data_IF_913416722805
#
_entry.id   IF_913416722805
#
_cell.length_a   1.000
_cell.length_b   1.000
_cell.length_c   1.000
_cell.angle_alpha   90.00
_cell.angle_beta   90.00
_cell.angle_gamma   90.00
#
_symmetry.space_group_name_H-M   'P 1'
#
loop_
_entity.id
_entity.type
_entity.pdbx_description
1 polymer ?
#
# COMPACT_ATOMS: atom_id res chain seq x y z
N UNK A 1 15.78 18.41 -32.30
CA UNK A 1 14.28 18.04 -31.37
C UNK A 1 14.47 18.97 -29.99
N UNK A 2 12.86 19.47 -29.51
CA UNK A 2 12.74 20.10 -28.44
C UNK A 2 12.02 19.12 -27.84
N UNK A 3 13.44 18.73 -26.59
CA UNK A 3 12.97 18.20 -25.41
C UNK A 3 12.21 18.59 -24.09
N UNK A 4 10.85 17.81 -23.86
CA UNK A 4 10.23 18.45 -23.36
C UNK A 4 10.26 18.24 -21.65
N UNK A 5 9.79 18.79 -21.06
CA UNK A 5 10.09 18.41 -19.75
C UNK A 5 9.79 17.18 -18.43
N UNK A 6 8.68 16.90 -19.35
CA UNK A 6 8.25 15.61 -18.81
C UNK A 6 9.51 14.11 -19.19
N UNK A 7 10.06 14.57 -20.08
CA UNK A 7 11.28 13.71 -20.50
C UNK A 7 12.53 13.85 -20.07
N UNK A 8 12.38 14.55 -19.25
CA UNK A 8 13.72 15.18 -18.84
C UNK A 8 13.92 14.67 -17.17
N UNK A 9 12.35 14.33 -16.42
CA UNK A 9 12.55 13.90 -15.14
C UNK A 9 12.80 12.75 -14.46
N UNK A 10 12.79 11.56 -15.45
CA UNK A 10 13.17 10.36 -15.36
C UNK A 10 15.04 10.83 -15.80
N UNK A 11 15.58 10.86 -16.56
CA UNK A 11 17.08 11.53 -16.82
C UNK A 11 17.62 12.19 -15.34
N UNK A 12 16.65 13.18 -15.01
CA UNK A 12 17.05 13.27 -13.70
C UNK A 12 17.49 12.87 -12.59
N UNK A 13 16.43 12.28 -12.27
CA UNK A 13 16.31 11.15 -10.83
C UNK A 13 17.00 10.20 -11.23
N UNK A 14 17.38 9.37 -12.81
CA UNK A 14 18.45 8.55 -12.81
C UNK A 14 19.99 9.00 -12.28
N UNK A 15 20.16 10.01 -12.85
CA UNK A 15 21.06 11.00 -12.80
C UNK A 15 21.99 11.36 -11.14
N UNK A 16 21.04 11.67 -10.46
CA UNK A 16 20.68 11.61 -9.07
C UNK A 16 20.79 10.77 -8.46
N UNK A 17 20.51 9.52 -8.81
CA UNK A 17 20.71 8.05 -8.35
C UNK A 17 22.33 7.52 -8.47
N UNK A 18 22.05 7.90 -9.57
CA UNK A 18 23.70 7.40 -10.08
C UNK A 18 24.95 7.76 -9.57
N UNK A 19 24.72 8.94 -9.14
CA UNK A 19 25.64 10.02 -7.97
C UNK A 19 25.50 9.56 -6.72
N UNK A 20 24.97 8.77 -6.07
CA UNK A 20 24.87 8.37 -4.45
C UNK A 20 23.52 8.72 -3.95
N UNK A 21 22.45 9.60 -4.60
CA UNK A 21 21.55 10.04 -4.70
C UNK A 21 21.49 11.36 -4.32
N UNK A 22 23.03 12.04 -4.11
CA UNK A 22 22.90 13.87 -4.09
C UNK A 22 23.91 14.15 -5.06
N UNK A 23 23.48 14.66 -5.43
CA UNK A 23 24.82 16.10 -6.27
C UNK A 23 25.01 17.40 -6.50
N UNK A 24 25.87 18.53 -6.73
CA UNK A 24 25.41 19.68 -7.47
C UNK A 24 24.80 19.61 -8.58
N UNK A 25 24.36 20.64 -9.14
CA UNK A 25 23.37 21.38 -10.30
C UNK A 25 24.04 21.07 -11.60
N UNK A 26 25.51 21.24 -11.31
CA UNK A 26 26.14 21.40 -12.80
C UNK A 26 26.75 20.09 -13.21
N UNK A 27 26.44 19.09 -11.91
CA UNK A 27 27.12 17.33 -12.50
C UNK A 27 26.10 16.87 -13.43
N UNK A 28 24.76 17.34 -12.51
CA UNK A 28 23.44 17.13 -12.85
C UNK A 28 22.87 17.22 -14.41
N UNK A 29 23.39 18.43 -14.39
CA UNK A 29 23.26 19.12 -15.98
C UNK A 29 23.90 18.13 -17.08
N UNK A 30 25.47 18.14 -17.08
CA UNK A 30 26.26 17.19 -17.66
C UNK A 30 25.42 15.90 -17.78
N UNK A 31 25.35 15.17 -16.81
CA UNK A 31 24.73 13.72 -16.38
C UNK A 31 23.67 13.71 -17.51
N UNK A 32 22.70 14.70 -16.86
CA UNK A 32 20.83 14.44 -17.83
C UNK A 32 21.26 14.95 -19.05
N UNK A 33 22.38 15.47 -19.74
CA UNK A 33 22.56 15.68 -21.06
C UNK A 33 23.24 14.84 -21.89
N UNK A 34 23.78 13.73 -21.28
CA UNK A 34 25.18 12.86 -21.63
C UNK A 34 23.64 11.69 -21.99
N UNK A 35 22.42 11.25 -21.14
CA UNK A 35 21.75 10.33 -20.97
C UNK A 35 20.93 11.02 -22.06
N UNK A 36 20.40 12.07 -22.13
CA UNK A 36 19.58 12.23 -23.51
C UNK A 36 19.98 12.60 -24.65
N UNK A 37 21.26 11.80 -24.74
CA UNK A 37 22.31 11.96 -25.93
C UNK A 37 22.29 13.49 -26.45
N UNK A 38 22.43 14.85 -26.08
CA UNK A 38 22.41 15.81 -26.52
C UNK A 38 24.39 16.35 -27.37
N UNK A 39 23.34 16.56 -28.22
CA UNK A 39 24.51 17.76 -28.75
C UNK A 39 25.46 18.68 -28.31
N UNK A 40 26.48 19.28 -28.54
CA UNK A 40 26.86 20.38 -28.17
C UNK A 40 26.23 21.53 -28.61
N UNK A 41 25.93 21.82 -29.57
CA UNK A 41 24.82 22.73 -29.95
C UNK A 41 23.66 22.66 -29.15
N UNK A 42 23.27 21.59 -28.52
CA UNK A 42 21.83 21.56 -27.97
C UNK A 42 21.72 21.82 -26.91
N UNK A 43 23.64 21.48 -25.89
CA UNK A 43 23.54 21.24 -24.55
C UNK A 43 23.55 23.37 -24.63
N UNK A 44 24.47 24.36 -25.13
CA UNK A 44 24.59 25.43 -25.23
C UNK A 44 23.35 26.72 -25.63
N UNK A 45 22.42 25.96 -26.26
CA UNK A 45 21.13 26.52 -26.92
C UNK A 45 20.81 27.69 -25.77
N UNK A 46 20.22 29.04 -26.18
CA UNK A 46 19.96 30.30 -24.98
C UNK A 46 18.65 30.27 -25.15
N UNK A 47 17.75 30.98 -24.40
CA UNK A 47 16.55 30.84 -24.25
C UNK A 47 16.76 32.99 -25.31
N UNK A 48 15.20 32.64 -25.24
CA UNK A 48 14.93 34.42 -25.89
C UNK A 48 15.25 35.24 -24.46
N UNK A 49 15.42 36.44 -24.89
CA UNK A 49 16.21 37.64 -23.52
C UNK A 49 14.90 37.53 -22.50
N UNK A 50 15.10 37.29 -21.51
CA UNK A 50 13.62 37.88 -20.26
C UNK A 50 13.22 39.23 -20.45
N UNK A 51 12.53 39.88 -19.73
CA UNK A 51 12.07 40.98 -19.36
C UNK A 51 13.26 41.95 -18.73
N UNK A 52 14.37 41.32 -18.23
CA UNK A 52 15.03 42.17 -18.16
C UNK A 52 16.63 42.29 -19.01
N UNK A 53 16.67 41.92 -20.21
CA UNK A 53 17.60 41.61 -21.43
C UNK A 53 18.30 40.43 -21.28
N UNK A 54 18.37 39.65 -20.34
CA UNK A 54 19.60 38.45 -19.56
C UNK A 54 19.16 36.99 -20.64
N UNK A 55 19.92 36.60 -21.26
CA UNK A 55 19.82 35.09 -21.62
C UNK A 55 20.16 34.46 -21.03
N UNK A 56 19.37 32.92 -20.79
CA UNK A 56 20.06 31.73 -20.26
C UNK A 56 20.56 30.41 -20.82
N UNK A 57 21.05 29.58 -20.67
CA UNK A 57 20.60 28.25 -21.27
C UNK A 57 19.42 27.58 -21.04
N UNK A 58 18.48 27.54 -22.20
CA UNK A 58 17.65 26.86 -22.00
C UNK A 58 17.60 25.59 -21.95
N UNK A 59 18.30 24.89 -21.85
CA UNK A 59 18.33 23.05 -21.65
C UNK A 59 18.36 23.34 -19.89
N UNK A 60 19.30 23.93 -19.12
CA UNK A 60 19.64 23.78 -17.79
C UNK A 60 18.52 24.85 -16.94
N UNK A 61 17.57 25.71 -17.76
CA UNK A 61 16.75 26.51 -17.69
C UNK A 61 15.57 25.22 -17.45
N UNK A 62 15.33 24.29 -18.63
CA UNK A 62 14.36 22.92 -18.03
C UNK A 62 14.55 21.89 -17.12
N UNK A 63 16.17 21.70 -17.20
CA UNK A 63 16.25 20.86 -15.95
C UNK A 63 15.60 21.76 -14.47
N UNK A 64 16.19 22.51 -14.20
CA UNK A 64 15.52 23.48 -13.26
C UNK A 64 13.97 23.70 -12.92
N UNK A 65 13.25 24.05 -13.56
CA UNK A 65 11.67 23.59 -13.97
C UNK A 65 11.70 22.09 -13.48
N UNK A 66 11.80 21.65 -14.06
CA UNK A 66 11.74 20.18 -14.20
C UNK A 66 12.28 19.68 -12.51
N UNK A 67 13.19 20.01 -12.05
CA UNK A 67 13.29 19.83 -10.19
C UNK A 67 12.94 20.78 -9.66
N UNK A 68 11.95 21.43 -10.13
CA UNK A 68 11.22 22.09 -9.08
C UNK A 68 10.01 21.24 -9.05
N UNK A 69 9.07 21.21 -10.14
CA UNK A 69 8.18 19.68 -10.23
C UNK A 69 8.58 18.68 -9.65
N UNK A 70 9.86 18.05 -9.77
CA UNK A 70 10.20 16.82 -8.81
C UNK A 70 10.22 17.16 -7.39
N UNK A 71 10.53 18.55 -6.56
CA UNK A 71 10.14 18.55 -5.66
C UNK A 71 8.78 19.27 -5.13
N UNK A 72 8.28 19.52 -5.75
CA UNK A 72 6.51 19.39 -5.73
C UNK A 72 5.98 18.10 -6.08
N UNK A 73 6.66 17.12 -5.94
CA UNK A 73 5.75 15.99 -6.11
C UNK A 73 7.18 15.09 -4.97
N UNK A 74 7.43 15.77 -4.30
CA UNK A 74 8.09 14.73 -3.30
C UNK A 74 9.32 13.96 -3.59
N UNK A 75 9.95 13.65 -4.81
CA UNK A 75 11.06 13.25 -5.67
C UNK A 75 12.50 13.72 -5.26
N UNK A 76 12.64 14.92 -5.09
CA UNK A 76 13.71 15.51 -4.65
C UNK A 76 13.91 16.63 -3.51
N UNK A 77 14.37 16.83 -2.87
CA UNK A 77 14.84 17.62 -2.04
C UNK A 77 16.37 18.11 -1.63
N UNK A 78 16.12 18.96 -1.24
CA UNK A 78 17.59 20.40 -1.08
C UNK A 78 17.84 20.10 0.42
N UNK A 79 18.55 19.33 1.23
CA UNK A 79 19.15 19.13 2.57
C UNK A 79 19.44 20.28 2.73
N UNK A 80 20.49 20.89 1.75
CA UNK A 80 21.76 22.06 1.68
C UNK A 80 21.60 23.03 0.60
N UNK A 81 21.99 23.97 0.50
CA UNK A 81 21.88 25.05 -0.24
C UNK A 81 22.90 24.83 -1.45
N UNK A 82 22.22 24.34 -2.86
CA UNK A 82 23.56 24.11 -3.62
C UNK A 82 23.44 22.40 -3.89
N UNK A 83 22.63 21.41 -2.74
CA UNK A 83 22.42 20.23 -3.56
C UNK A 83 21.56 19.83 -3.86
N UNK A 84 21.22 18.99 -4.56
CA UNK A 84 19.71 18.33 -4.59
C UNK A 84 20.11 17.09 -4.33
N UNK A 85 19.22 16.21 -3.80
CA UNK A 85 19.25 14.82 -3.18
C UNK A 85 17.76 14.31 -3.41
N UNK A 86 17.72 12.99 -4.03
CA UNK A 86 16.54 12.32 -4.23
C UNK A 86 16.27 12.24 -2.83
N UNK A 87 14.86 11.99 -2.68
CA UNK A 87 14.25 11.82 -1.68
C UNK A 87 13.95 9.54 -1.34
N UNK A 88 12.78 9.08 -0.46
CA UNK A 88 12.62 7.69 -0.88
C UNK A 88 12.29 7.75 -1.62
N UNK A 89 10.76 8.68 -1.86
CA UNK A 89 10.21 8.26 -3.56
C UNK A 89 10.74 8.47 -4.68
N UNK A 90 11.81 9.40 -4.36
CA UNK A 90 12.50 9.57 -6.05
C UNK A 90 13.35 8.29 -6.17
N UNK A 91 13.72 7.97 -5.42
CA UNK A 91 14.39 6.69 -5.57
C UNK A 91 13.55 5.60 -6.26
N UNK A 92 12.11 5.37 -5.20
CA UNK A 92 11.33 4.71 -5.69
C UNK A 92 10.71 4.54 -7.07
N UNK A 93 10.96 5.85 -7.47
CA UNK A 93 10.27 6.30 -8.99
C UNK A 93 11.63 5.32 -10.11
N UNK A 94 12.25 5.06 -10.02
CA UNK A 94 13.67 4.13 -10.70
C UNK A 94 13.22 2.91 -10.59
N UNK A 95 12.80 2.56 -9.74
CA UNK A 95 12.56 1.15 -9.05
C UNK A 95 11.24 0.64 -9.36
N UNK A 96 10.02 1.77 -10.58
CA UNK A 96 8.92 1.08 -10.26
C UNK A 96 8.86 -0.13 -11.99
N UNK A 97 7.93 -1.25 -11.36
CA UNK A 97 7.73 -1.75 -12.50
C UNK A 97 7.21 -0.78 -14.10
N UNK A 98 7.50 -1.56 -15.18
CA UNK A 98 7.21 -0.99 -16.64
C UNK A 98 5.92 -1.62 -16.98
N UNK A 99 5.33 -1.21 -17.86
CA UNK A 99 4.16 -1.78 -17.98
C UNK A 99 4.24 -2.93 -19.11
N UNK A 100 3.53 -4.24 -18.57
CA UNK A 100 3.76 -5.05 -19.68
C UNK A 100 4.58 -6.16 -18.87
N UNK A 101 5.49 -6.02 -18.19
CA UNK A 101 6.42 -6.72 -17.21
C UNK A 101 6.02 -7.09 -15.39
N UNK A 102 5.95 -8.94 -16.07
CA UNK A 102 6.26 -9.33 -14.36
C UNK A 102 7.12 -10.43 -14.22
N UNK A 103 7.88 -9.68 -13.67
CA UNK A 103 9.24 -10.71 -12.82
C UNK A 103 9.10 -11.40 -11.34
N UNK A 104 9.41 -11.94 -11.38
CA UNK A 104 9.47 -12.65 -9.82
C UNK A 104 11.01 -12.18 -9.15
N UNK A 105 10.97 -11.32 -8.00
CA UNK A 105 11.57 -11.04 -7.16
C UNK A 105 12.44 -11.89 -6.18
N UNK A 106 11.45 -12.70 -6.07
CA UNK A 106 11.85 -14.32 -4.92
C UNK A 106 10.40 -15.30 -4.80
N UNK A 107 11.10 -16.12 -4.27
CA UNK A 107 9.71 -17.49 -4.09
C UNK A 107 10.22 -18.11 -2.50
N UNK A 108 9.35 -18.62 -2.14
CA UNK A 108 9.13 -19.79 -1.17
C UNK A 108 8.13 -20.95 -1.52
N UNK A 109 9.07 -21.98 -0.69
CA UNK A 109 7.38 -22.69 -0.99
C UNK A 109 5.63 -22.63 -0.98
N UNK A 110 5.62 -21.65 -0.61
CA UNK A 110 4.30 -20.99 0.15
C UNK A 110 3.79 -20.19 -0.83
N UNK A 111 4.66 -19.51 -1.89
CA UNK A 111 4.38 -18.51 -2.49
C UNK A 111 5.28 -17.48 -3.32
N UNK A 112 4.88 -16.33 -3.77
CA UNK A 112 5.71 -15.54 -5.12
C UNK A 112 5.36 -14.06 -5.00
N UNK A 113 6.86 -13.32 -4.77
CA UNK A 113 6.52 -12.08 -4.62
C UNK A 113 7.04 -11.32 -5.88
N UNK A 114 6.20 -10.71 -6.86
CA UNK A 114 5.94 -10.37 -8.00
C UNK A 114 6.13 -8.82 -8.09
N UNK A 115 7.08 -8.29 -9.23
CA UNK A 115 7.59 -7.09 -9.11
C UNK A 115 6.81 -6.58 -10.42
N UNK A 116 6.10 -5.87 -10.47
CA UNK A 116 4.99 -6.01 -11.55
C UNK A 116 3.69 -4.39 -11.23
N UNK A 117 3.06 -4.04 -12.13
CA UNK A 117 2.12 -2.79 -12.16
C UNK A 117 0.83 -4.27 -11.72
N UNK A 118 -0.57 -3.46 -11.23
CA UNK A 118 -1.35 -3.97 -11.02
C UNK A 118 -2.20 -4.66 -11.71
N UNK A 119 -2.20 -3.19 -12.72
CA UNK A 119 -3.11 -3.64 -14.24
C UNK A 119 -2.63 -4.82 -15.15
N UNK A 120 -1.24 -4.87 -15.14
CA UNK A 120 -0.44 -6.24 -16.15
C UNK A 120 -0.69 -7.25 -15.19
N UNK A 121 -0.47 -7.75 -13.81
CA UNK A 121 -0.94 -8.54 -12.94
C UNK A 121 -2.29 -9.22 -13.03
N UNK A 122 -3.03 -8.34 -13.48
CA UNK A 122 -4.13 -9.00 -13.43
C UNK A 122 -4.39 -10.16 -14.78
N UNK A 123 -4.21 -9.78 -15.67
CA UNK A 123 -3.67 -10.84 -16.74
C UNK A 123 -3.43 -11.98 -16.67
N UNK A 124 -2.74 -12.34 -15.74
CA UNK A 124 -2.02 -13.58 -15.42
C UNK A 124 -1.84 -14.38 -14.18
N UNK A 125 -3.58 -14.28 -13.65
CA UNK A 125 -4.01 -14.55 -13.00
C UNK A 125 -4.93 -16.21 -13.39
N UNK A 126 -5.28 -16.90 -12.95
CA UNK A 126 -6.46 -18.01 -13.59
C UNK A 126 -7.65 -17.38 -12.95
N UNK A 127 -8.64 -17.73 -13.93
CA UNK A 127 -10.04 -17.55 -13.44
C UNK A 127 -10.25 -18.20 -11.91
N UNK A 128 -11.24 -18.20 -11.58
CA UNK A 128 -11.85 -19.04 -10.27
C UNK A 128 -10.31 -20.22 -9.46
N UNK A 129 -9.64 -19.00 -9.18
CA UNK A 129 -8.12 -19.61 -8.47
C UNK A 129 -7.86 -18.77 -6.87
N UNK A 130 -8.28 -17.43 -6.43
CA UNK A 130 -7.98 -16.87 -5.59
C UNK A 130 -9.37 -17.26 -4.54
N UNK A 131 -9.14 -17.23 -3.31
CA UNK A 131 -9.59 -17.81 -1.84
C UNK A 131 -9.85 -16.26 -1.19
N UNK A 132 -8.68 -15.87 -1.34
CA UNK A 132 -8.76 -14.13 -0.72
C UNK A 132 -7.94 -13.59 -1.19
N UNK A 133 -8.72 -11.97 -1.59
CA UNK A 133 -7.82 -11.02 -1.85
C UNK A 133 -7.55 -10.13 -1.17
N UNK A 134 -6.60 -9.75 0.20
CA UNK A 134 -6.37 -9.33 0.93
C UNK A 134 -5.21 -8.14 0.99
N UNK A 135 -5.60 -6.90 0.80
CA UNK A 135 -4.55 -5.85 0.61
C UNK A 135 -5.01 -4.38 1.50
N UNK A 136 -4.14 -3.66 1.82
CA UNK A 136 -4.25 -2.34 2.10
C UNK A 136 -4.01 -0.95 0.98
N UNK A 137 -4.69 -0.75 0.39
CA UNK A 137 -4.68 0.29 -0.95
C UNK A 137 -4.13 1.77 -0.56
N UNK A 138 -3.37 2.04 -1.21
CA UNK A 138 -3.15 3.58 -0.62
C UNK A 138 -3.90 4.71 -0.51
N UNK A 139 -4.18 5.36 0.55
CA UNK A 139 -6.19 5.99 0.01
C UNK A 139 -5.40 7.60 -0.51
N UNK A 140 -6.77 8.14 -0.70
CA UNK A 140 -6.77 9.17 -1.50
C UNK A 140 -5.80 10.34 -1.05
N UNK A 141 -5.32 11.10 -1.23
CA UNK A 141 -4.30 12.07 -0.84
C UNK A 141 -3.10 11.83 -0.58
N UNK A 142 -2.38 10.25 0.36
CA UNK A 142 -1.48 9.74 0.85
C UNK A 142 -0.65 9.37 -0.21
N UNK A 143 -0.87 9.73 -1.67
CA UNK A 143 -0.32 9.42 -3.09
C UNK A 143 0.76 10.44 -3.01
N UNK A 144 0.96 11.18 -2.24
CA UNK A 144 1.98 12.01 -2.93
C UNK A 144 3.19 11.60 -2.70
N UNK A 145 3.19 10.13 -1.82
CA UNK A 145 4.44 8.86 -1.38
C UNK A 145 4.44 7.77 -2.82
N UNK A 146 3.55 7.83 -3.48
CA UNK A 146 3.07 6.42 -4.15
C UNK A 146 3.64 7.17 -5.94
N UNK A 147 3.91 6.63 -6.79
CA UNK A 147 4.31 6.64 -8.26
C UNK A 147 3.07 7.24 -9.21
N UNK A 148 1.71 7.66 -8.57
CA UNK A 148 0.62 7.36 -9.31
C UNK A 148 -0.28 8.72 -9.34
N UNK A 149 0.71 9.88 -8.84
CA UNK A 149 -0.09 11.26 -8.91
C UNK A 149 -0.93 11.43 -7.98
N UNK A 150 -1.43 12.56 -7.39
CA UNK A 150 -2.60 12.88 -6.64
C UNK A 150 -4.12 12.33 -7.24
N UNK A 151 -4.03 11.24 -6.67
CA UNK A 151 -5.45 10.72 -6.90
C UNK A 151 -6.37 11.62 -6.16
N UNK A 152 -7.25 11.69 -6.53
CA UNK A 152 -8.09 12.68 -5.98
C UNK A 152 -9.85 12.13 -5.56
N UNK A 153 -10.33 12.27 -4.61
CA UNK A 153 -11.59 11.02 -4.24
C UNK A 153 -12.29 10.06 -5.48
N UNK A 154 -12.36 10.93 -6.30
CA UNK A 154 -12.99 10.17 -7.63
C UNK A 154 -12.47 9.06 -7.95
N UNK A 155 -10.97 9.84 -8.50
CA UNK A 155 -10.10 9.39 -9.01
C UNK A 155 -9.59 7.64 -8.01
N UNK A 156 -9.41 7.47 -7.16
CA UNK A 156 -9.48 6.91 -6.17
C UNK A 156 -10.52 5.72 -6.22
N UNK A 157 -11.79 5.65 -5.82
CA UNK A 157 -12.74 5.18 -6.10
C UNK A 157 -12.73 4.54 -7.78
N UNK A 158 -12.70 4.95 -8.61
CA UNK A 158 -12.43 4.64 -9.75
C UNK A 158 -11.65 3.25 -10.10
N UNK A 159 -10.36 3.95 -9.43
CA UNK A 159 -8.93 3.02 -9.10
C UNK A 159 -9.19 1.63 -8.35
N UNK A 160 -9.99 1.88 -7.23
CA UNK A 160 -10.63 0.83 -6.40
C UNK A 160 -11.51 0.06 -7.44
N UNK A 161 -12.55 0.73 -8.02
CA UNK A 161 -13.59 -0.72 -9.26
C UNK A 161 -12.86 -0.93 -10.02
N UNK A 162 -11.75 -0.45 -10.46
CA UNK A 162 -11.38 -1.08 -11.66
C UNK A 162 -10.57 -2.46 -11.34
N UNK A 163 -9.63 -2.42 -10.29
CA UNK A 163 -8.80 -3.18 -9.45
C UNK A 163 -9.89 -4.56 -9.27
N UNK A 164 -11.33 -4.11 -8.41
CA UNK A 164 -12.00 -5.67 -7.90
C UNK A 164 -12.57 -6.16 -9.42
N UNK A 165 -13.19 -4.92 -10.57
CA UNK A 165 -13.97 -6.17 -11.04
C UNK A 165 -12.79 -6.46 -12.24
N UNK A 166 -11.66 -6.05 -12.41
CA UNK A 166 -10.35 -6.55 -12.69
C UNK A 166 -9.99 -8.07 -11.88
N UNK A 167 -10.01 -8.38 -10.92
CA UNK A 167 -10.04 -9.47 -9.77
C UNK A 167 -11.04 -10.55 -10.03
N UNK A 168 -12.33 -9.90 -9.79
CA UNK A 168 -13.32 -10.65 -9.79
C UNK A 168 -13.35 -12.13 -10.82
N UNK A 169 -13.58 -12.19 -11.71
CA UNK A 169 -13.43 -13.62 -13.04
C UNK A 169 -11.91 -14.24 -12.33
N UNK A 170 -11.33 -13.76 -11.28
CA UNK A 170 -10.27 -14.62 -11.06
C UNK A 170 -10.80 -15.31 -9.09
N UNK A 171 -11.46 -14.55 -8.52
CA UNK A 171 -12.06 -14.56 -7.28
C UNK A 171 -12.76 -16.24 -7.38
N UNK A 172 -12.35 -16.86 -6.67
CA UNK A 172 -13.57 -18.28 -6.19
C UNK A 172 -15.20 -17.61 -5.91
N UNK A 173 -15.73 -18.33 -6.28
CA UNK A 173 -17.56 -18.57 -5.83
C UNK A 173 -17.79 -18.35 -4.27
N UNK A 174 -16.47 -19.02 -3.77
CA UNK A 174 -16.60 -18.73 -2.17
C UNK A 174 -15.96 -17.75 -1.77
N UNK A 175 -14.76 -17.29 -2.62
CA UNK A 175 -13.96 -16.00 -2.35
C UNK A 175 -14.37 -15.21 -1.87
N UNK A 176 -13.47 -14.05 -1.04
CA UNK A 176 -13.38 -13.03 -0.56
C UNK A 176 -12.77 -11.80 -0.73
N UNK A 177 -13.08 -10.74 -1.04
CA UNK A 177 -12.27 -9.36 -0.75
C UNK A 177 -12.22 -9.01 0.51
N UNK A 178 -10.80 -8.28 0.86
CA UNK A 178 -11.16 -8.01 2.09
C UNK A 178 -10.13 -6.55 2.22
N UNK A 179 -10.54 -5.46 2.32
CA UNK A 179 -9.54 -4.24 1.32
C UNK A 179 -9.63 -3.17 2.90
N UNK A 180 -8.78 -3.26 3.79
CA UNK A 180 -7.93 -2.39 4.78
C UNK A 180 -8.03 -0.73 4.05
N UNK A 181 -8.41 0.01 4.74
CA UNK A 181 -8.96 1.70 3.82
C UNK A 181 -9.13 2.68 5.15
N UNK A 182 -8.32 3.66 5.29
CA UNK A 182 -8.65 4.51 6.19
C UNK A 182 -9.59 5.71 5.66
N UNK A 183 -10.37 6.43 6.45
CA UNK A 183 -11.01 7.39 6.07
C UNK A 183 -10.04 8.56 5.96
N UNK A 184 -9.73 9.53 5.05
CA UNK A 184 -8.81 10.58 5.18
C UNK A 184 -9.61 12.03 5.27
N UNK A 185 -8.63 13.21 5.40
CA UNK A 185 -9.48 14.05 5.65
C UNK A 185 -9.27 14.75 3.82
N UNK A 186 -10.05 16.01 3.26
CA UNK A 186 -10.15 16.68 2.47
C UNK A 186 -8.67 17.63 2.43
N UNK A 187 -7.86 17.70 1.37
CA UNK A 187 -6.45 18.46 1.64
C UNK A 187 -7.00 19.79 2.49
N UNK A 188 -5.96 20.29 3.16
CA UNK A 188 -6.48 21.48 3.66
C UNK A 188 -7.70 21.75 4.42
N UNK A 189 -8.59 21.09 4.21
CA UNK A 189 -9.50 21.19 5.15
C UNK A 189 -9.54 20.32 6.64
N UNK A 190 -11.13 20.81 7.79
CA UNK A 190 -11.38 19.22 8.92
C UNK A 190 -12.54 18.99 8.85
N UNK A 191 -12.64 18.40 7.54
CA UNK A 191 -14.02 17.51 6.67
C UNK A 191 -13.09 16.67 6.37
N UNK A 192 -13.81 14.93 6.42
CA UNK A 192 -13.36 13.77 5.91
C UNK A 192 -13.60 13.49 4.34
N UNK A 193 -13.41 12.98 3.57
CA UNK A 193 -13.54 12.46 2.24
C UNK A 193 -15.01 11.38 2.39
N UNK A 194 -15.48 11.33 1.53
CA UNK A 194 -16.49 10.38 1.41
C UNK A 194 -16.31 9.13 0.32
N UNK A 195 -14.77 8.73 0.34
CA UNK A 195 -14.35 7.61 -0.43
C UNK A 195 -14.90 6.39 0.01
N UNK A 196 -14.99 5.96 1.29
CA UNK A 196 -15.30 4.82 1.53
C UNK A 196 -17.23 4.75 1.44
N UNK A 197 -17.59 5.86 1.66
CA UNK A 197 -19.35 5.84 0.97
C UNK A 197 -19.89 5.42 0.03
N UNK A 198 -18.92 6.27 -1.10
CA UNK A 198 -18.50 6.08 -2.86
C UNK A 198 -18.82 4.89 -3.33
N UNK A 199 -17.01 4.61 -2.64
CA UNK A 199 -16.64 3.14 -3.21
C UNK A 199 -18.36 1.75 -2.54
N UNK A 200 -18.72 1.90 -1.54
CA UNK A 200 -19.67 0.99 -0.87
C UNK A 200 -21.16 0.97 -1.90
N UNK A 201 -21.11 2.73 -2.46
CA UNK A 201 -22.58 2.50 -3.29
C UNK A 201 -22.00 2.42 -4.57
N UNK A 202 -21.24 2.07 -5.01
CA UNK A 202 -20.56 2.46 -6.67
C UNK A 202 -20.46 0.37 -6.59
N UNK A 203 -20.24 -0.07 -5.53
CA UNK A 203 -19.88 -1.65 -5.64
C UNK A 203 -21.77 -2.11 -5.79
N UNK A 204 -22.07 -1.57 -4.82
CA UNK A 204 -23.78 -1.78 -5.10
C UNK A 204 -24.44 -1.65 -6.37
N UNK A 205 -24.96 -0.67 -7.10
CA UNK A 205 -24.89 0.05 -8.14
C UNK A 205 -24.13 -0.35 -9.62
N UNK A 206 -23.49 -0.81 -9.37
CA UNK A 206 -22.16 -1.09 -10.80
C UNK A 206 -22.26 -2.07 -10.67
N UNK A 207 -21.85 -3.07 -9.77
CA UNK A 207 -21.03 -4.35 -9.59
C UNK A 207 -22.26 -5.27 -9.01
N UNK A 208 -21.97 -6.60 -9.12
CA UNK A 208 -22.55 -7.99 -8.13
C UNK A 208 -22.30 -7.97 -6.89
N UNK A 209 -21.14 -7.36 -6.57
CA UNK A 209 -20.34 -7.49 -5.17
C UNK A 209 -21.19 -6.52 -4.01
N UNK A 210 -21.13 -6.76 -2.61
CA UNK A 210 -21.90 -6.66 -1.67
C UNK A 210 -20.78 -6.64 -0.46
N UNK A 211 -20.95 -5.50 0.26
CA UNK A 211 -20.61 -5.51 1.51
C UNK A 211 -20.69 -6.52 2.54
N UNK A 212 -20.31 -7.42 2.70
CA UNK A 212 -20.70 -8.60 3.76
C UNK A 212 -20.45 -8.13 5.19
N UNK A 213 -19.81 -7.69 5.81
CA UNK A 213 -19.54 -7.41 6.88
C UNK A 213 -18.21 -5.78 6.98
N UNK A 214 -18.19 -5.36 7.94
CA UNK A 214 -16.95 -4.15 8.02
C UNK A 214 -16.23 -4.60 9.41
N UNK A 215 -14.94 -4.95 9.08
CA UNK A 215 -13.96 -5.18 10.22
C UNK A 215 -13.74 -4.03 10.60
N UNK A 216 -13.41 -3.92 11.82
CA UNK A 216 -12.38 -1.70 12.31
C UNK A 216 -11.54 -2.31 12.90
N UNK A 217 -10.07 -2.14 12.58
CA UNK A 217 -8.46 -2.17 13.10
C UNK A 217 -8.61 -0.81 14.00
N UNK A 218 -8.70 -1.28 15.40
CA UNK A 218 -8.44 0.09 16.34
C UNK A 218 -6.90 0.33 15.92
N UNK A 219 -6.00 1.14 15.60
CA UNK A 219 -4.76 1.66 16.03
C UNK A 219 -4.12 1.83 16.91
N UNK A 220 -4.20 1.27 18.25
CA UNK A 220 -3.55 1.83 19.38
C UNK A 220 -2.59 2.69 19.43
N UNK A 221 -1.66 2.72 18.55
CA UNK A 221 -0.43 3.19 18.44
C UNK A 221 -0.05 4.51 17.75
N UNK A 222 -1.42 4.47 16.91
CA UNK A 222 -1.95 6.08 16.27
C UNK A 222 -1.45 7.18 16.24
N UNK A 223 -0.67 8.09 15.96
CA UNK A 223 -0.19 9.93 16.50
C UNK A 223 -1.37 10.40 16.37
N UNK A 224 -1.45 11.42 17.01
CA UNK A 224 -2.19 12.76 16.50
C UNK A 224 -2.22 13.29 15.57
N UNK A 225 -2.88 12.55 14.29
CA UNK A 225 -2.51 13.13 12.93
C UNK A 225 -4.27 12.97 12.79
N UNK A 226 -5.01 13.73 11.70
CA UNK A 226 -4.04 15.54 11.01
C UNK A 226 -3.63 16.69 12.11
N UNK A 227 -2.20 16.77 12.83
CA UNK A 227 -1.48 17.18 13.57
C UNK A 227 -2.81 18.69 13.74
N UNK A 228 -2.71 19.46 12.96
CA UNK A 228 -3.22 20.38 12.68
C UNK A 228 -4.96 20.78 13.26
N UNK A 229 -5.43 19.39 13.26
CA UNK A 229 -7.12 19.47 13.85
C UNK A 229 -7.22 18.46 14.93
N UNK A 230 -6.32 17.71 14.69
CA UNK A 230 -6.34 17.57 16.13
C UNK A 230 -5.24 17.48 18.00
N UNK A 231 -4.49 18.05 17.34
CA UNK A 231 -3.09 18.62 18.30
C UNK A 231 -2.94 19.88 18.22
N UNK A 232 -2.84 20.62 17.48
CA UNK A 232 -3.09 22.28 17.18
C UNK A 232 -4.40 22.66 17.35
N UNK A 233 -5.72 22.49 16.65
CA UNK A 233 -6.48 23.32 16.87
C UNK A 233 -7.55 22.12 17.80
N UNK A 234 -7.54 20.94 18.48
CA UNK A 234 -8.18 20.35 18.86
C UNK A 234 -9.76 20.39 18.75
N UNK A 235 -9.83 20.79 17.37
CA UNK A 235 -11.13 20.41 16.76
C UNK A 235 -11.83 19.01 16.07
N UNK A 236 -10.99 17.97 16.39
CA UNK A 236 -11.47 16.79 15.56
C UNK A 236 -10.44 15.74 17.17
N UNK A 237 -11.23 15.03 16.97
CA UNK A 237 -10.76 13.51 17.86
C UNK A 237 -9.19 12.54 16.75
N UNK A 238 -8.48 11.84 17.69
CA UNK A 238 -7.68 11.21 17.01
C UNK A 238 -8.41 9.96 15.82
N UNK A 239 -8.18 9.72 14.70
CA UNK A 239 -9.05 8.95 13.80
C UNK A 239 -7.95 7.68 13.84
N UNK A 240 -8.07 6.72 14.91
CA UNK A 240 -7.63 5.55 15.53
C UNK A 240 -7.80 4.62 15.00
N UNK A 241 -8.96 4.16 14.09
CA UNK A 241 -10.06 3.04 13.81
C UNK A 241 -9.84 2.97 11.81
N UNK A 242 -9.14 1.84 11.32
CA UNK A 242 -9.51 2.10 10.03
C UNK A 242 -10.67 0.85 9.54
N UNK A 243 -11.48 0.98 8.87
CA UNK A 243 -12.26 0.17 8.25
C UNK A 243 -11.25 -1.17 7.26
N UNK A 244 -12.03 -2.87 7.58
CA UNK A 244 -11.60 -3.73 6.14
C UNK A 244 -12.83 -3.69 5.47
N UNK A 245 -12.98 -3.73 4.69
CA UNK A 245 -14.51 -3.65 3.99
C UNK A 245 -14.31 -5.29 3.56
N UNK A 246 -15.22 -6.12 4.03
CA UNK A 246 -15.01 -7.41 3.90
C UNK A 246 -16.47 -7.85 2.24
N UNK A 247 -16.10 -7.92 1.14
CA UNK A 247 -16.47 -8.09 0.28
C UNK A 247 -16.40 -9.19 -1.02
N UNK A 248 -17.90 -9.48 -1.52
CA UNK A 248 -18.21 -10.87 -2.15
C UNK A 248 -19.10 -10.63 -2.58
N UNK A 249 -19.15 -11.41 -4.10
CA UNK A 249 -20.57 -11.67 -4.82
C UNK A 249 -21.43 -12.41 -4.11
N UNK A 250 -20.64 -13.38 -3.61
CA UNK A 250 -21.60 -14.35 -3.06
C UNK A 250 -21.68 -14.04 -1.21
N UNK A 251 -22.96 -13.99 -0.96
CA UNK A 251 -23.38 -13.65 0.99
C UNK A 251 -22.94 -15.27 1.47
N UNK A 252 -22.90 -16.15 0.96
CA UNK A 252 -22.26 -17.54 1.41
C UNK A 252 -21.29 -17.68 1.24
N UNK A 253 -20.02 -16.74 1.06
CA UNK A 253 -18.03 -16.66 0.81
C UNK A 253 -17.94 -17.73 2.25
N UNK A 254 -16.77 -17.95 1.96
CA UNK A 254 -16.14 -18.98 2.66
C UNK A 254 -15.98 -18.09 4.20
N UNK A 255 -16.25 -18.40 4.87
CA UNK A 255 -16.01 -18.16 6.52
C UNK A 255 -15.91 -18.63 7.84
N UNK A 256 -15.03 -19.02 8.52
CA UNK A 256 -15.24 -19.30 9.83
C UNK A 256 -14.61 -18.87 11.03
N UNK A 257 -15.83 -18.01 11.54
CA UNK A 257 -15.39 -17.46 13.18
C UNK A 257 -14.82 -17.94 13.83
N UNK A 258 -14.84 -19.30 14.21
CA UNK A 258 -14.38 -20.18 14.83
C UNK A 258 -12.64 -20.17 15.22
N UNK A 259 -12.38 -20.14 13.65
CA UNK A 259 -10.91 -19.40 13.12
C UNK A 259 -10.01 -18.45 14.54
N UNK A 260 -10.71 -17.51 14.70
CA UNK A 260 -10.54 -15.74 15.29
C UNK A 260 -10.72 -15.96 16.53
N UNK A 261 -11.46 -16.80 17.37
CA UNK A 261 -12.17 -16.97 18.63
C UNK A 261 -11.13 -16.27 19.50
N UNK A 262 -11.58 -14.88 20.21
CA UNK A 262 -11.04 -14.53 21.70
C UNK A 262 -10.51 -15.27 22.62
N UNK A 263 -9.76 -15.11 23.47
CA UNK A 263 -9.71 -15.58 25.12
C UNK A 263 -11.33 -14.67 26.10
N UNK A 264 -11.75 -15.82 26.50
CA UNK A 264 -12.73 -15.62 27.55
C UNK A 264 -12.33 -14.40 28.39
N UNK A 265 -12.90 -13.41 28.60
CA UNK A 265 -12.84 -12.37 29.69
C UNK A 265 -12.97 -12.91 31.40
N UNK A 266 -13.68 -14.00 30.98
CA UNK A 266 -14.27 -14.81 32.29
C UNK A 266 -15.02 -15.93 31.58
N UNK A 267 -14.69 -16.92 32.53
CA UNK A 267 -15.30 -18.69 32.04
C UNK A 267 -16.74 -18.60 31.75
N UNK A 268 -17.15 -19.05 30.56
CA UNK A 268 -18.85 -19.26 30.70
C UNK A 268 -19.25 -19.49 31.88
N UNK A 269 -18.70 -20.00 32.63
CA UNK A 269 -19.72 -21.19 33.92
C UNK A 269 -19.67 -19.30 34.72
N UNK A 270 -18.90 -18.96 34.52
CA UNK A 270 -19.21 -17.36 35.75
C UNK A 270 -19.73 -16.09 35.17
N UNK A 271 -19.91 -16.09 33.61
CA UNK A 271 -21.04 -15.30 33.10
C UNK A 271 -22.19 -15.34 32.51
N UNK A 272 -22.85 -17.27 33.38
CA UNK A 272 -23.67 -17.57 33.05
C UNK A 272 -25.03 -16.44 33.71
N UNK A 273 -25.88 -16.32 32.52
CA UNK A 273 -27.08 -15.67 33.29
C UNK A 273 -28.59 -16.87 33.56
N UNK A 274 -29.09 -16.51 34.74
CA UNK A 274 -30.03 -16.79 35.14
C UNK A 274 -31.26 -17.46 34.23
N UNK A 275 -31.28 -17.27 33.02
CA UNK A 275 -32.57 -17.41 31.62
C UNK A 275 -32.89 -15.85 32.55
N UNK A 276 -34.49 -16.48 31.53
CA UNK A 276 -35.53 -15.53 31.70
C UNK A 276 -35.48 -14.47 30.50
N UNK A 277 -37.16 -13.33 30.70
CA UNK A 277 -37.29 -12.72 29.64
C UNK A 277 -36.73 -11.03 29.96
N UNK A 278 -35.58 -10.79 28.83
CA UNK A 278 -35.57 -9.37 28.65
C UNK A 278 -36.61 -8.45 28.55
N UNK A 279 -36.74 -7.18 29.26
CA UNK A 279 -37.68 -6.52 28.99
C UNK A 279 -37.82 -5.99 27.61
N UNK A 280 -37.41 -5.84 26.36
CA UNK A 280 -37.56 -6.29 25.37
C UNK A 280 -38.28 -8.04 24.43
N UNK A 281 -38.62 -7.92 25.46
CA UNK A 281 -39.66 -9.47 25.51
C UNK A 281 -38.54 -11.18 24.64
N UNK A 282 -37.22 -10.99 24.34
CA UNK A 282 -36.32 -11.95 24.53
C UNK A 282 -36.19 -12.68 25.43
N UNK A 283 -36.34 -14.10 25.10
CA UNK A 283 -36.51 -15.02 26.11
C UNK A 283 -34.70 -15.89 26.07
N UNK A 284 -34.21 -15.29 27.19
CA UNK A 284 -32.83 -16.22 27.11
C UNK A 284 -32.59 -17.31 27.81
N UNK A 285 -32.18 -18.45 26.93
CA UNK A 285 -32.13 -19.96 27.75
C UNK A 285 -31.35 -19.91 28.71
N UNK A 286 -31.43 -20.37 29.98
CA UNK A 286 -31.11 -20.74 30.72
C UNK A 286 -29.71 -21.84 30.53
N UNK A 287 -29.45 -22.27 29.81
CA UNK A 287 -28.31 -23.12 29.71
C UNK A 287 -27.39 -22.50 28.05
N UNK A 288 -28.05 -22.14 26.98
CA UNK A 288 -27.16 -21.53 25.97
C UNK A 288 -26.28 -21.10 26.00
N UNK A 289 -25.46 -20.44 26.62
CA UNK A 289 -24.02 -20.02 26.64
C UNK A 289 -23.41 -20.50 27.64
N UNK A 290 -23.50 -21.69 28.65
CA UNK A 290 -23.08 -22.46 29.70
C UNK A 290 -21.89 -23.41 29.15
N UNK A 291 -21.51 -23.48 27.98
CA UNK A 291 -20.66 -24.42 27.34
C UNK A 291 -19.15 -23.94 27.35
N UNK A 292 -18.47 -24.26 27.20
CA UNK A 292 -17.04 -23.76 26.45
C UNK A 292 -16.62 -24.12 25.57
N UNK A 293 -17.11 -22.93 24.36
CA UNK A 293 -16.50 -23.04 22.47
C UNK A 293 -14.85 -23.15 22.39
N UNK A 294 -13.68 -23.15 23.41
CA UNK A 294 -12.44 -22.97 23.10
C UNK A 294 -12.34 -21.12 22.78
N UNK A 295 -13.16 -20.50 23.29
CA UNK A 295 -13.13 -19.03 23.25
C UNK A 295 -14.48 -17.90 22.96
N UNK A 296 -14.42 -16.91 23.11
CA UNK A 296 -15.56 -16.11 22.81
C UNK A 296 -15.92 -15.47 21.05
N UNK A 297 -16.60 -15.62 20.51
CA UNK A 297 -16.40 -15.05 19.35
C UNK A 297 -15.86 -13.60 19.09
N UNK A 298 -15.45 -13.69 17.88
CA UNK A 298 -14.55 -12.01 17.95
C UNK A 298 -15.89 -10.95 17.62
N UNK A 299 -15.38 -10.04 18.23
CA UNK A 299 -16.33 -8.38 17.97
C UNK A 299 -15.65 -8.69 16.37
N UNK A 300 -16.45 -7.48 15.54
CA UNK A 300 -15.61 -6.96 14.24
C UNK A 300 -14.79 -5.59 14.50
N UNK A 301 -14.49 -5.54 16.03
CA UNK A 301 -13.20 -4.47 16.00
C UNK A 301 -12.09 -5.19 17.10
N UNK A 302 -10.87 -4.57 15.75
CA UNK A 302 -9.97 -5.59 15.69
C UNK A 302 -9.09 -4.73 16.73
N UNK A 303 -8.27 -4.90 18.00
CA UNK A 303 -7.12 -4.02 18.67
C UNK A 303 -5.80 -4.00 18.43
N UNK A 304 -4.72 -3.50 17.98
CA UNK A 304 -3.33 -3.60 17.72
C UNK A 304 -2.61 -2.80 17.20
N UNK A 305 -1.90 -2.40 18.04
CA UNK A 305 -0.30 -1.11 17.46
C UNK A 305 0.09 -1.56 15.97
N UNK A 306 -0.03 -0.33 15.37
CA UNK A 306 0.80 -0.10 14.01
C UNK A 306 1.93 -0.42 14.29
N UNK A 307 2.70 -0.87 12.70
CA UNK A 307 3.51 -1.70 12.59
C UNK A 307 4.97 -0.75 12.33
N UNK A 308 5.99 -1.14 12.39
CA UNK A 308 7.61 -0.49 11.67
C UNK A 308 8.24 -1.90 11.18
N UNK A 309 7.43 -2.75 11.16
CA UNK A 309 8.16 -4.12 10.78
C UNK A 309 9.07 -4.67 11.86
N UNK A 310 9.48 -6.22 11.83
CA UNK A 310 10.34 -6.60 12.89
C UNK A 310 12.17 -6.07 13.24
N UNK A 311 12.49 -6.00 14.16
CA UNK A 311 13.83 -5.11 14.12
C UNK A 311 15.19 -5.67 13.17
N UNK A 312 15.10 -7.11 12.79
CA UNK A 312 15.99 -7.74 11.86
C UNK A 312 15.72 -6.93 10.31
N UNK A 313 14.10 -6.74 10.51
CA UNK A 313 14.06 -6.34 8.45
C UNK A 313 14.67 -4.91 8.61
N UNK A 314 14.62 -4.10 9.94
CA UNK A 314 14.77 -2.66 9.68
C UNK A 314 16.39 -2.89 9.40
N UNK A 315 17.10 -3.25 10.54
CA UNK A 315 18.33 -3.72 10.27
C UNK A 315 18.98 -3.99 8.64
N UNK A 316 18.28 -4.88 8.23
CA UNK A 316 18.68 -5.37 6.97
C UNK A 316 18.30 -4.12 6.04
N UNK A 317 17.04 -3.17 6.26
CA UNK A 317 17.63 -2.21 4.82
C UNK A 317 18.14 -1.51 5.02
N UNK A 318 18.48 -0.76 6.66
CA UNK A 318 19.72 0.23 6.63
C UNK A 318 20.96 -0.76 5.95
N UNK A 319 21.16 -1.84 6.35
CA UNK A 319 22.69 -2.45 5.81
C UNK A 319 22.62 -2.22 4.05
N UNK A 320 21.23 -2.20 3.57
CA UNK A 320 21.54 -1.99 2.15
C UNK A 320 20.88 -0.93 1.43
N UNK A 321 20.73 0.34 2.63
CA UNK A 321 20.71 1.79 1.89
C UNK A 321 19.08 1.38 1.32
N UNK A 322 18.00 0.91 1.89
CA UNK A 322 16.64 0.47 1.11
C UNK A 322 15.82 1.09 2.06
N UNK A 323 15.10 2.44 0.92
CA UNK A 323 13.42 2.46 1.65
C UNK A 323 12.95 1.67 2.77
N UNK A 324 12.30 2.55 3.78
CA UNK A 324 11.54 1.27 4.47
C UNK A 324 9.92 2.10 4.34
N UNK A 325 9.00 0.90 4.26
CA UNK A 325 8.12 1.16 3.59
C UNK A 325 7.01 2.08 4.65
N UNK A 326 6.41 2.76 4.71
CA UNK A 326 6.07 4.23 5.43
C UNK A 326 4.55 3.71 6.32
N UNK A 327 4.05 2.96 5.52
CA UNK A 327 2.68 2.17 6.53
C UNK A 327 2.63 0.74 6.33
N UNK A 328 3.37 -0.01 7.27
CA UNK A 328 3.16 -0.85 7.57
C UNK A 328 2.01 -1.55 8.14
N UNK A 329 0.77 -2.26 7.90
CA UNK A 329 -0.31 -3.10 9.04
C UNK A 329 0.45 -3.94 9.54
N UNK A 330 -0.45 -4.19 10.71
CA UNK A 330 0.04 -5.54 12.12
C UNK A 330 -0.02 -6.60 11.26
N UNK A 331 1.07 -7.68 11.44
CA UNK A 331 0.65 -8.86 10.97
C UNK A 331 -0.57 -9.62 11.72
N UNK A 332 -0.71 -9.22 12.67
CA UNK A 332 -1.74 -9.86 13.26
C UNK A 332 -3.16 -9.56 12.76
N UNK A 333 -3.61 -8.25 12.19
CA UNK A 333 -4.38 -8.04 11.75
C UNK A 333 -4.83 -9.00 10.22
N UNK A 334 -3.46 -9.37 9.57
CA UNK A 334 -3.51 -9.77 8.33
C UNK A 334 -3.95 -11.35 8.80
N UNK A 335 -3.35 -11.84 9.76
CA UNK A 335 -3.56 -13.31 10.23
C UNK A 335 -5.42 -13.06 10.70
N UNK A 336 -6.11 -12.13 11.29
CA UNK A 336 -7.10 -12.33 11.76
C UNK A 336 -7.97 -12.45 10.62
N UNK A 337 -8.23 -11.29 9.33
CA UNK A 337 -8.73 -11.58 7.82
C UNK A 337 -8.56 -12.80 7.40
N UNK A 338 -7.04 -13.35 6.97
CA UNK A 338 -6.66 -14.83 6.29
C UNK A 338 -7.47 -15.79 7.33
N UNK A 339 -7.32 -16.09 8.43
CA UNK A 339 -7.61 -16.93 8.91
C UNK A 339 -9.44 -17.05 9.16
N UNK A 340 -9.99 -15.88 9.42
CA UNK A 340 -11.54 -16.00 9.43
C UNK A 340 -12.04 -16.04 7.54
N UNK A 341 -11.55 -16.04 6.57
CA UNK A 341 -11.61 -16.48 5.25
C UNK A 341 -11.38 -17.19 4.38
N UNK A 342 -10.18 -18.04 5.00
CA UNK A 342 -8.89 -19.09 4.00
C UNK A 342 -9.00 -19.96 5.02
N UNK A 343 -8.96 -21.25 4.66
CA UNK A 343 -8.28 -22.56 5.29
C UNK A 343 -6.24 -22.71 5.00
N UNK A 344 -5.83 -23.57 5.43
CA UNK A 344 -4.32 -24.30 5.07
C UNK A 344 -4.22 -24.67 3.66
N UNK A 345 -3.56 -23.75 2.72
CA UNK A 345 -3.31 -24.23 1.47
C UNK A 345 -4.47 -23.41 0.94
N UNK A 346 -5.18 -22.44 1.08
CA UNK A 346 -5.99 -21.64 0.02
C UNK A 346 -4.84 -20.55 -0.45
N UNK A 347 -5.16 -20.01 -1.84
CA UNK A 347 -5.02 -18.89 -2.33
C UNK A 347 -4.96 -17.46 -1.87
N UNK A 348 -4.17 -16.69 -1.11
CA UNK A 348 -4.20 -15.74 -0.48
C UNK A 348 -3.38 -14.39 -1.66
N UNK A 349 -4.29 -13.51 -2.24
CA UNK A 349 -3.37 -12.54 -2.95
C UNK A 349 -3.30 -10.84 -2.46
N UNK A 350 -2.47 -10.27 -2.44
CA UNK A 350 -1.97 -8.74 -2.22
C UNK A 350 -1.88 -8.52 -3.46
N UNK A 351 -2.34 -7.02 -4.23
CA UNK A 351 -2.15 -6.63 -5.36
C UNK A 351 -1.40 -5.58 -4.94
N UNK A 352 -1.16 -5.12 -3.78
CA UNK A 352 -0.20 -3.93 -3.14
C UNK A 352 0.24 -4.35 -2.03
N UNK A 353 1.18 -5.32 -2.24
CA UNK A 353 1.77 -5.48 -0.94
C UNK A 353 2.20 -5.07 -0.28
N UNK A 354 3.25 -4.50 -0.94
CA UNK A 354 4.42 -2.82 0.00
C UNK A 354 5.62 -3.60 0.78
N UNK A 355 5.10 -3.93 2.07
CA UNK A 355 6.45 -4.33 2.87
C UNK A 355 5.88 -6.10 2.72
N UNK A 356 5.29 -6.11 2.63
CA UNK A 356 4.79 -8.26 2.10
C UNK A 356 4.13 -8.66 3.64
N UNK A 357 3.64 -7.76 4.47
CA UNK A 357 3.02 -8.19 5.22
C UNK A 357 1.83 -9.62 5.44
N UNK A 358 1.02 -9.90 4.33
CA UNK A 358 -0.12 -10.52 3.87
C UNK A 358 0.81 -11.91 3.58
N UNK A 359 2.36 -11.83 2.91
CA UNK A 359 2.48 -12.93 2.69
C UNK A 359 3.45 -13.79 4.03
N UNK A 360 3.77 -12.70 4.69
CA UNK A 360 4.14 -13.39 5.91
C UNK A 360 2.94 -13.91 6.93
N UNK A 361 2.18 -13.39 6.75
CA UNK A 361 1.53 -14.02 7.26
C UNK A 361 0.50 -15.35 6.68
N UNK A 362 0.52 -15.46 5.47
CA UNK A 362 0.68 -16.62 5.27
C UNK A 362 1.56 -17.66 5.29
N UNK A 363 2.68 -17.42 5.03
CA UNK A 363 3.71 -18.20 5.50
C UNK A 363 3.33 -18.68 6.96
N UNK A 364 3.05 -17.90 8.33
CA UNK A 364 2.80 -18.39 9.24
C UNK A 364 1.51 -19.42 9.68
N UNK A 365 0.69 -19.05 8.71
CA UNK A 365 -0.84 -19.85 8.59
C UNK A 365 -0.82 -21.08 7.40
N UNK A 366 0.57 -21.32 6.59
CA UNK A 366 0.26 -22.33 5.55
C UNK A 366 -0.92 -22.00 4.45
N UNK A 367 -0.94 -20.69 3.99
CA UNK A 367 -1.67 -20.25 2.82
C UNK A 367 -0.59 -20.25 2.28
N UNK A 368 -1.20 -20.44 0.53
CA UNK A 368 -0.42 -20.29 -0.36
C UNK A 368 -0.69 -18.42 -0.95
N UNK A 369 0.47 -17.72 -1.02
CA UNK A 369 -0.05 -16.68 -1.41
C UNK A 369 1.05 -16.12 -2.86
N UNK A 370 0.10 -14.88 -3.25
CA UNK A 370 1.10 -14.08 -4.95
C UNK A 370 0.56 -12.91 -4.52
N UNK A 371 1.76 -12.01 -3.87
CA UNK A 371 1.96 -10.84 -3.49
C UNK A 371 2.73 -10.27 -4.49
N UNK A 372 1.90 -8.59 -4.87
CA UNK A 372 3.13 -8.26 -5.78
C UNK A 372 3.05 -6.48 -5.64
N UNK A 373 3.52 -6.03 -5.77
CA UNK A 373 4.13 -4.36 -5.89
C UNK A 373 4.63 -3.66 -6.99
N UNK A 374 4.22 -2.45 -7.21
CA UNK A 374 5.45 -1.70 -8.45
C UNK A 374 6.35 -1.42 -8.01
N UNK A 375 6.70 -1.13 -6.74
CA UNK A 375 8.07 -0.98 -6.40
C UNK A 375 9.21 -2.12 -5.77
N UNK A 376 10.10 -1.79 -6.77
CA UNK A 376 11.50 -3.00 -6.51
C UNK A 376 11.86 -3.27 -5.24
N UNK A 377 12.09 -1.88 -4.91
CA UNK A 377 12.75 -1.64 -3.70
C UNK A 377 12.20 -2.29 -2.16
N UNK A 378 10.86 -1.91 -2.45
CA UNK A 378 10.02 -2.47 -0.98
C UNK A 378 9.56 -3.91 -1.40
N UNK A 379 9.68 -4.59 -2.53
CA UNK A 379 9.71 -6.03 -2.52
C UNK A 379 11.36 -6.85 -2.07
N UNK A 380 12.18 -5.81 -2.35
CA UNK A 380 13.60 -6.32 -1.78
C UNK A 380 14.10 -6.15 -0.50
N UNK A 381 13.47 -5.09 0.10
CA UNK A 381 13.78 -4.98 0.96
C UNK A 381 12.64 -6.00 2.20
N UNK A 382 11.58 -6.57 1.92
CA UNK A 382 10.75 -7.33 2.56
C UNK A 382 11.56 -8.69 2.13
N UNK A 383 11.83 -9.13 1.47
CA UNK A 383 12.37 -10.51 1.12
C UNK A 383 13.17 -11.01 2.48
N UNK A 384 14.05 -9.86 2.98
CA UNK A 384 14.85 -10.52 4.52
C UNK A 384 13.46 -11.06 5.42
N UNK A 385 12.35 -10.74 5.46
CA UNK A 385 11.52 -11.45 6.37
C UNK A 385 11.34 -12.83 6.11
N UNK A 386 11.63 -14.03 5.07
CA UNK A 386 11.67 -14.93 4.18
C UNK A 386 12.98 -15.67 4.21
N UNK A 387 13.87 -16.48 5.37
CA UNK A 387 14.66 -16.97 5.19
C UNK A 387 14.87 -17.99 4.20
N UNK A 388 13.77 -18.31 3.57
CA UNK A 388 14.08 -19.68 2.95
C UNK A 388 13.77 -19.61 1.55
N UNK A 389 13.69 -18.47 1.22
CA UNK A 389 13.20 -17.63 0.05
C UNK A 389 14.36 -18.24 -1.30
N UNK A 390 14.34 -18.59 -2.45
CA UNK A 390 14.91 -18.36 -3.45
C UNK A 390 14.38 -17.17 -4.52
N UNK A 391 15.63 -16.55 -4.53
CA UNK A 391 15.25 -15.06 -4.75
C UNK A 391 16.35 -14.55 -5.99
N UNK A 392 15.52 -14.24 -7.12
CA UNK A 392 16.35 -13.47 -8.23
C UNK A 392 17.97 -12.55 -8.10
N UNK A 393 19.38 -13.13 -7.69
CA UNK A 393 19.87 -12.65 -6.93
C UNK A 393 20.82 -11.37 -8.43
N UNK A 394 20.50 -11.79 -9.43
CA UNK A 394 20.83 -10.88 -10.42
C UNK A 394 19.53 -9.50 -10.82
N UNK A 395 18.77 -9.79 -10.72
CA UNK A 395 17.98 -8.69 -11.13
C UNK A 395 18.12 -7.76 -10.06
N UNK A 396 18.22 -8.48 -7.95
CA UNK A 396 18.52 -7.44 -6.96
C UNK A 396 19.86 -6.58 -7.21
N UNK A 397 21.31 -7.32 -7.87
CA UNK A 397 22.35 -6.85 -8.04
C UNK A 397 22.33 -5.74 -9.18
N UNK A 398 21.78 -6.25 -10.42
CA UNK A 398 21.57 -5.23 -11.48
C UNK A 398 20.77 -3.83 -11.27
N UNK A 399 19.13 -4.16 -10.53
CA UNK A 399 18.36 -3.12 -10.01
C UNK A 399 18.63 -1.98 -8.78
N UNK A 400 19.42 -2.84 -7.52
CA UNK A 400 19.80 -2.39 -6.79
C UNK A 400 21.19 -1.89 -6.15
N UNK A 401 21.46 -0.69 -5.19
CA UNK A 401 22.60 0.41 -5.03
C UNK A 401 23.64 -0.81 -4.18
#
# INVERSE_FOLDING_TARGET
MRISRKQILLPLISALSKDGGASTPKKIYEAVADELGLTHEQRKRQTKADRNGQTHNAFERDVRWTRQTATRKGLIASPERGVWSLTDLGHDKLHNASEGLVVTVFETPHGQALWTKLETAVGHFEDNAIDLLFTSPPYPGALKQYANGDLDEESWVSFMMDMISGFAPKMRDTGSMMLNVAETYVPGLPIKQEHLTKLRMRLVTETRFRVLDTLYWHNTSRLASPFRWVAQQRIRLKPSVEPVLWISENPYAKANNRNVLQKYKKPPSETYHMGGVRPGGHRMSSTGFSGDNGGSIAPVLFSAGGSAGPKYYREALKKEGLPQHPAIMPEALAQHCIKLATDPGDLVVDPMAGSLTTARACETLSRDWICLDSSLSYLAGARHKFPERRENSSLLEAMLP
#
